data_IF_974162287130
#
_entry.id   IF_974162287130
#
_cell.length_a   1.000
_cell.length_b   1.000
_cell.length_c   1.000
_cell.angle_alpha   90.00
_cell.angle_beta   90.00
_cell.angle_gamma   90.00
#
_symmetry.space_group_name_H-M   'P 1'
#
loop_
_entity.id
_entity.type
_entity.pdbx_description
1 polymer ?
#
# COMPACT_ATOMS: atom_id res chain seq x y z
N UNK A 1 -0.27 12.11 -9.55
CA UNK A 1 -0.05 13.90 -10.21
C UNK A 1 1.19 14.40 -9.23
N UNK A 2 1.88 14.70 -9.91
CA UNK A 2 2.52 16.28 -8.73
C UNK A 2 1.56 17.20 -8.82
N UNK A 3 1.91 17.71 -7.47
CA UNK A 3 0.91 18.83 -7.29
C UNK A 3 1.75 20.00 -7.25
N UNK A 4 2.17 20.05 -8.22
CA UNK A 4 3.15 21.45 -8.26
C UNK A 4 2.65 22.80 -9.17
N UNK A 5 2.75 24.04 -8.69
CA UNK A 5 2.37 24.87 -9.10
C UNK A 5 3.39 25.67 -10.47
N UNK A 6 3.23 26.03 -11.89
CA UNK A 6 3.55 26.91 -12.58
C UNK A 6 5.03 27.05 -11.78
N UNK A 7 4.77 27.60 -10.80
CA UNK A 7 6.46 28.34 -10.41
C UNK A 7 7.27 27.57 -9.61
N UNK A 8 6.33 26.51 -9.41
CA UNK A 8 7.50 25.15 -8.70
C UNK A 8 7.87 24.33 -9.78
N UNK A 9 7.75 24.01 -10.67
CA UNK A 9 7.96 23.23 -12.16
C UNK A 9 9.17 23.99 -12.47
N UNK A 10 8.93 25.37 -13.35
CA UNK A 10 9.66 26.18 -13.47
C UNK A 10 11.34 26.14 -12.00
N UNK A 11 10.89 25.84 -10.92
CA UNK A 11 11.85 25.86 -9.32
C UNK A 11 13.01 24.38 -10.11
N UNK A 12 12.05 23.49 -10.42
CA UNK A 12 12.47 22.05 -10.68
C UNK A 12 13.34 22.34 -11.84
N UNK A 13 12.70 22.53 -13.28
CA UNK A 13 13.75 23.10 -14.48
C UNK A 13 14.91 23.75 -13.87
N UNK A 14 15.24 24.53 -12.91
CA UNK A 14 16.10 25.54 -13.19
C UNK A 14 17.39 24.90 -12.28
N UNK A 15 16.82 24.54 -10.78
CA UNK A 15 17.65 23.21 -10.22
C UNK A 15 18.14 21.94 -10.77
N UNK A 16 17.62 21.39 -11.62
CA UNK A 16 18.17 20.07 -12.18
C UNK A 16 18.72 20.58 -13.51
N UNK A 17 18.66 21.47 -14.61
CA UNK A 17 19.23 22.32 -15.92
C UNK A 17 20.95 22.79 -14.44
N UNK A 18 20.56 23.45 -13.60
CA UNK A 18 22.06 23.58 -13.04
C UNK A 18 22.76 22.35 -12.62
N UNK A 19 22.44 21.81 -11.73
CA UNK A 19 23.15 20.67 -11.81
C UNK A 19 23.72 19.49 -12.86
N UNK A 20 22.93 19.59 -14.21
CA UNK A 20 23.38 19.03 -15.33
C UNK A 20 24.59 19.84 -15.77
N UNK A 21 24.44 21.22 -15.61
CA UNK A 21 25.54 22.06 -15.96
C UNK A 21 26.55 22.29 -15.21
N UNK A 22 26.67 21.51 -13.73
CA UNK A 22 27.95 21.42 -13.06
C UNK A 22 27.82 23.15 -12.19
N UNK A 23 26.78 23.98 -12.18
CA UNK A 23 26.55 24.89 -11.77
C UNK A 23 26.08 24.66 -10.64
N UNK A 24 25.27 23.50 -10.31
CA UNK A 24 25.00 22.98 -8.62
C UNK A 24 25.48 21.43 -8.36
N UNK A 25 25.71 21.68 -6.99
CA UNK A 25 25.63 19.95 -6.64
C UNK A 25 24.48 19.58 -6.61
N UNK A 26 24.02 18.01 -6.52
CA UNK A 26 23.24 17.56 -6.38
C UNK A 26 22.25 17.70 -4.72
N UNK A 27 23.72 17.67 -3.90
CA UNK A 27 23.06 18.38 -2.63
C UNK A 27 23.86 19.69 -2.70
N UNK A 28 23.04 20.97 -1.44
CA UNK A 28 23.23 22.15 -1.60
C UNK A 28 22.71 22.72 -0.21
N UNK A 29 23.16 23.87 -0.14
CA UNK A 29 23.05 24.71 1.09
C UNK A 29 22.24 25.70 0.65
N UNK A 30 20.92 26.13 1.55
CA UNK A 30 19.83 27.16 0.98
C UNK A 30 20.24 27.88 2.48
N UNK A 31 20.28 29.36 2.39
CA UNK A 31 20.50 30.36 3.56
C UNK A 31 19.44 31.14 3.10
N UNK A 32 18.37 31.01 4.20
CA UNK A 32 17.00 31.76 4.57
C UNK A 32 17.63 33.49 5.62
N UNK A 33 16.80 34.66 4.95
CA UNK A 33 17.24 35.77 5.24
C UNK A 33 16.03 35.81 5.71
N UNK A 34 15.23 36.58 7.14
CA UNK A 34 14.01 37.00 7.37
C UNK A 34 14.26 38.31 7.56
N UNK A 35 13.12 38.72 6.89
CA UNK A 35 12.76 40.27 7.41
C UNK A 35 11.34 39.75 8.18
N UNK A 36 10.93 40.14 9.09
CA UNK A 36 9.83 40.32 9.84
C UNK A 36 9.68 38.92 10.31
N UNK A 37 8.55 38.52 10.21
CA UNK A 37 7.94 37.04 10.85
C UNK A 37 7.92 36.35 9.87
N UNK A 38 8.30 36.42 8.51
CA UNK A 38 8.10 35.51 7.02
C UNK A 38 9.64 35.11 6.57
N UNK A 39 10.43 34.35 6.38
CA UNK A 39 11.08 34.22 5.39
C UNK A 39 10.83 34.69 4.38
N UNK A 40 11.19 35.91 2.85
CA UNK A 40 10.76 35.76 1.81
C UNK A 40 11.65 35.53 1.14
N UNK A 41 12.93 35.26 1.25
CA UNK A 41 13.69 34.48 0.02
C UNK A 41 15.02 33.84 0.69
N UNK A 42 15.20 32.86 -0.10
CA UNK A 42 16.41 32.04 0.36
C UNK A 42 17.32 32.05 -0.82
N UNK A 43 18.81 31.86 -0.56
CA UNK A 43 20.07 31.75 -1.65
C UNK A 43 20.64 30.69 -1.20
N UNK A 44 21.18 30.19 -2.39
CA UNK A 44 21.96 29.01 -2.24
C UNK A 44 23.33 28.87 -2.76
N UNK A 45 23.72 28.72 -1.44
CA UNK A 45 26.00 29.58 -1.22
C UNK A 45 26.71 28.85 -2.06
N UNK A 46 26.37 27.15 -2.62
CA UNK A 46 27.66 26.12 -3.01
C UNK A 46 27.00 26.98 -4.94
N UNK A 47 26.28 27.54 -5.25
CA UNK A 47 26.10 28.32 -6.61
C UNK A 47 27.04 28.58 -7.34
N UNK A 48 27.45 28.14 -8.48
CA UNK A 48 28.62 28.41 -9.11
C UNK A 48 28.32 29.40 -10.82
N UNK A 49 27.27 29.64 -10.98
CA UNK A 49 26.73 30.33 -12.25
C UNK A 49 26.66 31.89 -11.77
N UNK A 50 26.23 32.39 -12.40
CA UNK A 50 25.66 33.87 -12.44
C UNK A 50 25.24 34.19 -11.74
N UNK A 51 25.22 35.49 -10.93
CA UNK A 51 24.64 35.93 -9.87
C UNK A 51 22.94 36.42 -10.09
N UNK A 52 22.90 37.11 -11.36
CA UNK A 52 21.29 37.06 -12.29
C UNK A 52 20.73 36.32 -12.59
N UNK A 53 21.44 34.83 -12.90
CA UNK A 53 20.40 33.24 -12.85
C UNK A 53 19.74 33.10 -11.78
N UNK A 54 20.16 33.42 -10.55
CA UNK A 54 19.38 33.24 -9.45
C UNK A 54 18.40 33.35 -9.30
N UNK A 55 17.02 32.34 -9.21
CA UNK A 55 15.78 32.56 -8.96
C UNK A 55 15.82 32.67 -7.40
N UNK A 56 14.59 33.81 -7.44
CA UNK A 56 13.88 33.28 -5.61
C UNK A 56 13.72 32.18 -5.60
N UNK A 57 14.02 31.49 -4.82
CA UNK A 57 13.11 30.14 -3.66
C UNK A 57 12.26 30.27 -2.19
N UNK A 58 11.81 29.86 -2.27
CA UNK A 58 10.68 29.91 -0.88
C UNK A 58 10.59 28.92 -0.36
N UNK A 59 10.74 28.92 0.52
CA UNK A 59 10.42 27.63 1.93
C UNK A 59 9.46 26.89 1.13
N UNK A 60 8.22 27.73 1.41
CA UNK A 60 7.09 26.90 0.82
C UNK A 60 7.57 25.93 -0.45
N UNK A 61 7.80 26.09 -1.19
CA UNK A 61 8.55 25.76 -2.66
C UNK A 61 9.39 24.98 -2.39
N UNK A 62 10.41 24.23 -1.17
CA UNK A 62 11.17 23.23 -0.94
C UNK A 62 10.21 22.19 -0.27
N UNK A 63 9.34 22.75 0.38
CA UNK A 63 8.46 22.11 0.99
C UNK A 63 7.65 21.22 0.62
N UNK A 64 6.81 21.64 -0.48
CA UNK A 64 6.06 21.23 -1.51
C UNK A 64 7.34 20.18 -2.59
N UNK A 65 7.97 20.88 -2.74
CA UNK A 65 9.06 19.72 -3.53
C UNK A 65 9.52 18.41 -2.71
N UNK A 66 9.56 18.69 -1.40
CA UNK A 66 9.62 17.46 -0.18
C UNK A 66 8.34 16.62 0.09
N UNK A 67 7.42 17.12 -0.08
CA UNK A 67 6.10 16.31 -0.04
C UNK A 67 5.76 15.05 -1.14
N UNK A 68 6.47 15.86 -2.88
CA UNK A 68 6.39 15.47 -3.52
C UNK A 68 7.38 14.65 -4.22
N UNK A 69 8.52 13.77 -2.98
CA UNK A 69 9.17 13.15 -3.30
C UNK A 69 10.30 13.53 -4.25
N UNK A 70 10.41 14.82 -4.24
CA UNK A 70 11.47 15.28 -5.34
C UNK A 70 12.46 15.95 -4.89
N UNK A 71 12.47 16.21 -3.32
CA UNK A 71 13.89 16.82 -2.85
C UNK A 71 14.06 15.86 -1.34
N UNK A 72 14.75 15.69 -0.64
CA UNK A 72 15.00 15.65 0.78
C UNK A 72 15.61 17.46 1.29
N UNK A 73 15.20 17.52 2.81
CA UNK A 73 16.05 18.47 3.69
C UNK A 73 16.07 18.50 4.45
N UNK A 74 17.29 18.50 5.39
CA UNK A 74 17.22 18.81 6.47
C UNK A 74 17.47 20.29 7.36
N UNK A 75 17.03 20.74 8.39
CA UNK A 75 17.41 22.37 8.90
C UNK A 75 18.62 21.48 9.51
N UNK A 76 19.68 22.46 9.46
CA UNK A 76 20.98 22.59 10.23
C UNK A 76 21.04 23.82 11.06
N UNK A 77 20.82 24.88 11.06
CA UNK A 77 20.49 25.76 12.22
C UNK A 77 19.17 26.13 12.46
N UNK A 78 18.19 25.85 13.14
CA UNK A 78 16.48 26.10 13.15
C UNK A 78 16.79 27.59 13.83
N UNK A 79 15.60 28.53 13.32
CA UNK A 79 15.39 29.40 13.97
C UNK A 79 15.54 29.57 15.67
N UNK A 80 15.99 30.71 16.13
CA UNK A 80 16.10 31.57 17.88
C UNK A 80 15.38 32.19 17.74
N UNK A 81 13.78 31.98 18.10
CA UNK A 81 12.86 33.15 18.31
C UNK A 81 13.70 34.21 19.15
N UNK A 82 14.33 33.89 19.95
CA UNK A 82 15.11 35.19 20.68
C UNK A 82 16.38 36.35 20.24
N UNK A 83 16.43 35.84 18.81
CA UNK A 83 18.02 36.21 17.75
C UNK A 83 17.39 37.44 16.78
N UNK A 84 17.70 38.47 16.92
CA UNK A 84 17.07 39.22 16.27
C UNK A 84 17.99 39.75 14.62
N UNK A 85 19.20 39.16 14.96
CA UNK A 85 19.76 38.41 12.81
C UNK A 85 19.56 36.78 12.59
N UNK A 86 19.04 36.37 11.64
CA UNK A 86 18.00 35.63 11.42
C UNK A 86 18.71 34.96 10.33
N UNK A 87 19.06 34.00 10.31
CA UNK A 87 19.69 33.18 9.51
C UNK A 87 19.12 31.54 9.46
N UNK A 88 18.23 30.82 8.74
CA UNK A 88 17.93 29.43 8.92
C UNK A 88 18.97 28.81 7.83
N UNK A 89 20.01 28.00 7.73
CA UNK A 89 20.40 26.87 6.72
C UNK A 89 19.99 25.61 6.71
N UNK A 90 19.00 25.24 5.51
CA UNK A 90 18.40 24.06 4.93
C UNK A 90 19.60 23.43 4.12
N UNK A 91 20.09 21.97 4.89
CA UNK A 91 20.81 21.43 3.77
C UNK A 91 19.78 20.45 2.58
N UNK A 92 19.87 20.44 1.24
CA UNK A 92 18.64 19.79 0.58
C UNK A 92 19.41 19.28 -0.39
N UNK A 93 19.08 17.67 -0.59
CA UNK A 93 19.51 16.61 -1.84
C UNK A 93 18.23 16.53 -2.96
N UNK A 94 18.80 16.66 -4.29
CA UNK A 94 17.75 16.47 -5.05
C UNK A 94 17.70 14.88 -5.63
N UNK A 95 16.62 13.87 -5.53
CA UNK A 95 16.32 12.53 -5.04
C UNK A 95 15.97 11.63 -6.78
N UNK A 96 16.55 11.00 -6.96
CA UNK A 96 16.32 10.56 -8.39
C UNK A 96 15.33 10.96 -9.42
N UNK A 97 13.94 10.59 -8.69
CA UNK A 97 12.49 10.92 -8.89
C UNK A 97 12.50 12.11 -9.41
N UNK A 98 13.59 13.55 -9.25
CA UNK A 98 13.09 14.74 -9.43
C UNK A 98 13.18 14.74 -11.67
N UNK A 99 14.54 13.93 -11.86
CA UNK A 99 14.62 13.80 -13.16
C UNK A 99 13.98 12.94 -13.74
N UNK A 100 13.25 11.69 -13.58
CA UNK A 100 12.13 11.07 -13.85
C UNK A 100 10.90 12.05 -13.96
N UNK A 101 10.45 13.25 -13.08
CA UNK A 101 9.70 14.14 -12.88
C UNK A 101 9.68 14.89 -13.79
N UNK A 102 10.50 15.36 -14.43
CA UNK A 102 10.86 16.73 -15.64
C UNK A 102 10.66 15.58 -16.98
N UNK A 103 11.46 14.32 -17.34
CA UNK A 103 11.40 14.25 -18.60
C UNK A 103 9.73 13.35 -18.81
N UNK A 104 9.15 13.40 -18.27
CA UNK A 104 7.46 13.18 -18.13
C UNK A 104 6.90 14.61 -17.85
N UNK A 105 7.80 15.19 -17.89
CA UNK A 105 6.72 17.08 -17.82
C UNK A 105 5.61 16.61 -16.64
N UNK A 106 6.29 16.29 -15.17
CA UNK A 106 5.27 15.94 -14.06
C UNK A 106 3.98 15.30 -14.48
N UNK A 107 3.81 14.45 -15.09
CA UNK A 107 2.97 13.64 -15.29
C UNK A 107 3.65 12.37 -14.32
N UNK A 108 2.82 12.10 -13.38
CA UNK A 108 2.84 10.73 -12.59
C UNK A 108 2.14 9.49 -12.72
N UNK A 109 2.44 8.53 -13.38
CA UNK A 109 1.38 7.63 -13.99
C UNK A 109 0.84 6.89 -12.26
N UNK A 110 -0.45 6.86 -12.05
CA UNK A 110 -1.21 6.45 -11.14
C UNK A 110 -0.96 5.31 -10.86
N UNK A 111 0.01 4.69 -9.57
CA UNK A 111 0.24 3.30 -9.46
C UNK A 111 -0.25 2.72 -7.97
N UNK A 112 -1.33 4.11 -7.76
CA UNK A 112 -2.25 3.50 -6.10
C UNK A 112 -2.74 1.92 -6.68
N UNK A 113 -2.82 1.22 -7.95
CA UNK A 113 -2.99 -0.21 -8.15
C UNK A 113 -2.49 -0.86 -7.64
N UNK A 114 -1.00 -0.56 -7.21
CA UNK A 114 0.32 -1.54 -6.57
C UNK A 114 -0.21 -1.89 -4.73
N UNK A 115 -1.18 -1.23 -4.03
CA UNK A 115 -1.61 -0.99 -2.81
C UNK A 115 -2.69 -1.73 -2.84
N UNK A 116 -3.94 -1.95 -3.94
CA UNK A 116 -4.99 -2.96 -3.92
C UNK A 116 -4.24 -4.74 -4.25
N UNK A 117 -3.04 -4.36 -5.04
CA UNK A 117 -2.91 -5.69 -5.91
C UNK A 117 -1.30 -7.02 -4.48
N UNK A 118 -1.11 -6.07 -3.43
CA UNK A 118 -0.37 -6.16 -2.43
C UNK A 118 -1.19 -6.41 -0.79
N UNK A 119 -2.69 -6.84 -0.73
CA UNK A 119 -3.48 -6.22 0.25
C UNK A 119 -2.61 -7.22 1.43
N UNK A 120 -1.71 -8.30 1.45
CA UNK A 120 -1.28 -8.92 2.46
C UNK A 120 -0.20 -7.92 3.74
N UNK A 121 0.19 -7.09 2.97
CA UNK A 121 0.89 -5.75 3.94
C UNK A 121 -0.04 -4.94 4.89
N UNK A 122 -1.49 -4.64 4.88
CA UNK A 122 -2.35 -4.25 5.76
C UNK A 122 -3.41 -5.15 6.52
N UNK A 123 -3.70 -5.53 7.32
CA UNK A 123 -4.69 -6.65 7.81
C UNK A 123 -5.87 -6.14 7.67
N UNK A 124 -5.77 -4.64 7.99
CA UNK A 124 -7.21 -3.92 8.29
C UNK A 124 -8.17 -4.38 7.26
N UNK A 125 -8.31 -4.95 5.77
CA UNK A 125 -8.94 -5.09 4.73
C UNK A 125 -8.99 -6.36 5.03
N UNK A 126 -8.96 -7.46 5.69
CA UNK A 126 -9.32 -8.76 6.04
C UNK A 126 -10.26 -9.08 6.86
N UNK A 127 -11.27 -9.66 7.08
CA UNK A 127 -11.72 -10.67 7.90
C UNK A 127 -10.61 -10.82 9.65
N UNK A 128 -11.61 -10.49 10.52
CA UNK A 128 -10.98 -10.40 12.11
C UNK A 128 -10.29 -11.65 12.06
N UNK A 129 -11.01 -12.97 11.80
CA UNK A 129 -10.39 -14.57 12.18
C UNK A 129 -9.35 -14.98 11.17
N UNK A 130 -9.28 -14.34 9.96
CA UNK A 130 -8.26 -14.23 9.30
C UNK A 130 -7.01 -13.91 9.56
N UNK A 131 -7.45 -12.68 9.87
CA UNK A 131 -6.23 -10.98 10.97
C UNK A 131 -5.56 -12.00 12.47
N UNK A 132 -6.55 -12.46 12.59
CA UNK A 132 -5.61 -13.09 14.24
C UNK A 132 -5.23 -14.15 14.28
N UNK A 133 -5.87 -15.00 13.43
CA UNK A 133 -5.34 -16.57 13.00
C UNK A 133 -4.16 -16.99 11.82
N UNK A 134 -4.37 -16.30 10.77
CA UNK A 134 -3.15 -16.55 10.13
C UNK A 134 -2.21 -15.83 9.43
N UNK A 135 -2.13 -14.48 10.45
CA UNK A 135 -1.22 -13.32 9.95
C UNK A 135 -0.21 -13.93 11.64
N UNK A 136 -0.51 -13.73 12.06
CA UNK A 136 0.67 -14.46 13.66
C UNK A 136 1.59 -15.91 13.82
N UNK A 137 1.29 -16.46 12.10
CA UNK A 137 1.72 -17.75 12.04
C UNK A 137 3.11 -17.06 10.86
N UNK A 138 2.46 -16.15 9.94
CA UNK A 138 3.34 -16.14 8.67
C UNK A 138 4.48 -14.89 9.55
N UNK A 139 3.74 -13.93 10.65
CA UNK A 139 5.18 -13.38 11.15
C UNK A 139 5.82 -13.77 12.20
N UNK A 140 6.33 -15.66 12.17
CA UNK A 140 7.07 -15.85 12.86
C UNK A 140 8.40 -16.39 11.58
N UNK A 141 7.94 -16.28 10.35
CA UNK A 141 9.13 -16.54 9.37
C UNK A 141 8.37 -16.51 7.96
N UNK A 142 7.83 -15.30 7.19
CA UNK A 142 7.40 -15.62 6.22
C UNK A 142 8.05 -15.95 5.13
N UNK A 143 9.29 -16.82 5.35
CA UNK A 143 10.26 -17.06 4.20
C UNK A 143 10.20 -18.74 4.15
N UNK A 144 9.55 -19.16 5.04
CA UNK A 144 9.62 -20.62 5.09
C UNK A 144 8.01 -21.10 4.78
N UNK A 145 7.93 -21.72 3.70
CA UNK A 145 6.75 -22.60 3.15
C UNK A 145 6.02 -23.49 4.58
N UNK A 146 6.36 -23.98 5.49
CA UNK A 146 5.45 -24.41 6.18
C UNK A 146 4.91 -24.00 7.07
N UNK A 147 5.08 -22.47 7.46
CA UNK A 147 4.20 -21.59 7.88
C UNK A 147 2.76 -21.16 6.74
N UNK A 148 3.26 -21.12 5.80
CA UNK A 148 2.46 -20.72 4.53
C UNK A 148 1.39 -22.09 4.18
N UNK A 149 1.62 -23.17 4.65
CA UNK A 149 0.98 -24.28 4.83
C UNK A 149 0.01 -24.53 5.72
N UNK A 150 0.50 -23.90 7.00
CA UNK A 150 -0.13 -24.04 8.50
C UNK A 150 -1.10 -22.39 8.08
N UNK A 151 -1.05 -21.55 7.22
CA UNK A 151 -2.10 -20.19 7.25
C UNK A 151 -2.80 -20.94 6.19
N UNK A 152 -2.46 -21.21 5.37
CA UNK A 152 -3.22 -22.01 4.33
C UNK A 152 -4.52 -22.98 4.44
N UNK A 153 -4.35 -23.80 5.91
CA UNK A 153 -4.79 -24.92 6.58
C UNK A 153 -5.84 -23.93 7.73
N UNK A 154 -5.14 -23.14 7.90
CA UNK A 154 -5.78 -22.02 9.02
C UNK A 154 -7.21 -21.13 7.77
N UNK A 155 -6.64 -20.56 7.25
CA UNK A 155 -7.76 -19.82 6.36
C UNK A 155 -9.31 -20.81 6.14
N UNK A 156 -8.54 -21.93 5.45
CA UNK A 156 -9.61 -23.07 4.68
C UNK A 156 -10.27 -23.39 6.06
N UNK A 157 -10.20 -23.50 7.29
CA UNK A 157 -10.76 -23.49 8.38
C UNK A 157 -11.32 -22.92 8.73
N UNK A 158 -11.10 -21.78 8.63
CA UNK A 158 -12.02 -20.65 9.10
C UNK A 158 -13.47 -20.08 8.18
N UNK A 159 -13.29 -20.52 6.81
CA UNK A 159 -14.52 -20.66 6.13
C UNK A 159 -15.01 -21.35 6.08
N UNK A 160 -14.50 -23.02 6.56
CA UNK A 160 -15.41 -23.84 6.93
C UNK A 160 -16.75 -23.79 8.68
N UNK A 161 -15.35 -22.93 9.13
CA UNK A 161 -16.59 -22.74 10.40
C UNK A 161 -17.31 -21.32 10.16
N UNK A 162 -17.45 -20.95 9.63
CA UNK A 162 -18.17 -19.63 9.23
C UNK A 162 -19.47 -20.32 8.18
N UNK A 163 -19.10 -21.11 7.34
CA UNK A 163 -19.94 -21.84 6.39
C UNK A 163 -20.90 -22.89 7.60
N UNK A 164 -20.38 -23.20 8.47
CA UNK A 164 -21.75 -23.88 9.69
C UNK A 164 -21.77 -22.90 10.41
N UNK A 165 -22.00 -21.57 10.57
CA UNK A 165 -22.58 -20.43 11.44
C UNK A 165 -23.73 -20.03 10.55
N UNK A 166 -23.33 -19.86 9.72
CA UNK A 166 -24.33 -19.35 8.53
C UNK A 166 -25.42 -20.92 8.33
N UNK A 167 -25.01 -22.30 7.97
CA UNK A 167 -25.91 -22.82 8.29
C UNK A 167 -26.74 -23.18 9.34
N UNK A 168 -26.59 -23.17 9.83
CA UNK A 168 -26.79 -23.29 11.54
C UNK A 168 -26.77 -25.11 11.91
N UNK A 169 -25.07 -25.56 11.32
CA UNK A 169 -24.86 -27.13 11.22
C UNK A 169 -23.66 -27.43 12.19
N UNK A 170 -24.22 -28.16 13.08
CA UNK A 170 -23.75 -28.58 14.25
C UNK A 170 -23.07 -29.64 14.21
N UNK A 171 -23.43 -30.39 12.85
CA UNK A 171 -22.88 -31.80 13.05
C UNK A 171 -21.06 -32.00 12.30
N UNK A 172 -20.33 -32.67 12.92
CA UNK A 172 -19.13 -32.23 12.31
C UNK A 172 -18.61 -33.63 11.29
N UNK A 173 -19.39 -34.19 10.97
CA UNK A 173 -19.12 -35.08 9.71
C UNK A 173 -19.85 -34.77 8.44
N UNK A 174 -20.54 -33.57 8.56
CA UNK A 174 -20.95 -32.57 7.37
C UNK A 174 -19.89 -31.79 7.35
N UNK A 175 -19.22 -32.51 6.06
CA UNK A 175 -18.10 -31.58 5.51
C UNK A 175 -18.07 -31.61 3.96
N UNK A 176 -16.99 -30.64 3.43
CA UNK A 176 -16.95 -29.97 2.04
C UNK A 176 -18.35 -30.23 1.31
N UNK A 177 -18.35 -30.87 0.31
CA UNK A 177 -19.93 -30.65 -0.61
C UNK A 177 -21.19 -31.28 0.33
N UNK A 178 -21.06 -31.73 1.26
CA UNK A 178 -22.42 -32.20 1.59
C UNK A 178 -22.55 -30.58 2.59
N UNK A 179 -21.64 -30.03 3.44
CA UNK A 179 -21.57 -28.53 3.68
C UNK A 179 -22.21 -27.25 3.12
N UNK A 180 -21.38 -27.30 1.74
CA UNK A 180 -22.13 -26.48 1.52
C UNK A 180 -23.28 -26.69 0.59
N UNK A 181 -23.48 -27.98 0.33
CA UNK A 181 -24.85 -27.98 -0.65
C UNK A 181 -26.10 -27.67 0.53
N UNK A 182 -25.65 -27.84 2.09
CA UNK A 182 -27.02 -27.47 3.06
C UNK A 182 -26.91 -26.12 3.19
N UNK A 183 -26.05 -25.15 2.96
CA UNK A 183 -25.77 -23.91 2.80
C UNK A 183 -26.51 -23.09 1.39
N UNK A 184 -25.88 -23.31 0.59
CA UNK A 184 -26.69 -22.96 -0.49
C UNK A 184 -27.24 -23.77 -1.63
N UNK A 185 -27.65 -24.95 -1.38
CA UNK A 185 -28.14 -25.62 -2.02
C UNK A 185 -29.90 -25.63 -2.06
N UNK A 186 -30.39 -26.79 -2.85
CA UNK A 186 -32.15 -26.34 -2.91
C UNK A 186 -32.32 -27.07 -1.41
N UNK A 187 -33.81 -25.87 -1.01
CA UNK A 187 -33.78 -25.90 0.62
C UNK A 187 -32.74 -25.84 1.70
N UNK A 188 -31.32 -25.10 1.11
CA UNK A 188 -30.23 -24.93 1.71
C UNK A 188 -30.59 -23.38 2.55
N UNK A 189 -29.64 -23.08 3.49
CA UNK A 189 -29.76 -21.83 4.22
C UNK A 189 -29.91 -20.67 4.18
N UNK A 190 -29.32 -20.78 2.82
CA UNK A 190 -29.31 -18.96 2.05
C UNK A 190 -29.80 -19.14 0.80
N UNK A 191 -30.60 -20.43 0.30
CA UNK A 191 -31.47 -20.46 -0.80
C UNK A 191 -32.34 -18.98 -1.00
N UNK A 192 -32.60 -18.61 -0.10
CA UNK A 192 -33.98 -17.49 0.00
C UNK A 192 -33.18 -16.35 -1.06
N UNK A 193 -32.04 -15.99 -0.34
CA UNK A 193 -30.99 -14.40 -0.90
C UNK A 193 -30.74 -14.90 -2.06
N UNK A 194 -31.00 -15.87 -3.14
CA UNK A 194 -30.90 -15.69 -4.45
C UNK A 194 -32.44 -15.90 -5.22
N UNK A 195 -32.62 -14.88 -6.14
CA UNK A 195 -33.72 -14.80 -6.86
C UNK A 195 -33.36 -15.41 -8.07
N UNK A 196 -31.88 -16.16 -8.76
CA UNK A 196 -31.40 -16.63 -9.63
C UNK A 196 -31.05 -17.93 -9.54
N UNK A 197 -31.48 -19.23 -9.67
CA UNK A 197 -30.77 -20.62 -9.49
C UNK A 197 -29.55 -21.12 -9.74
N UNK A 198 -29.01 -19.71 -10.95
CA UNK A 198 -27.68 -19.79 -11.41
C UNK A 198 -26.48 -19.49 -10.96
N UNK A 199 -26.92 -18.29 -10.38
CA UNK A 199 -26.41 -17.37 -9.02
C UNK A 199 -26.30 -18.41 -7.69
N UNK A 200 -27.06 -19.18 -7.43
CA UNK A 200 -27.02 -20.04 -6.33
C UNK A 200 -26.20 -21.29 -6.49
N UNK A 201 -26.26 -21.71 -7.76
CA UNK A 201 -25.31 -22.73 -8.09
C UNK A 201 -23.57 -22.37 -8.72
N UNK A 202 -23.85 -21.16 -8.99
CA UNK A 202 -22.44 -20.72 -9.04
C UNK A 202 -21.54 -20.45 -7.60
N UNK A 203 -22.35 -19.71 -6.66
CA UNK A 203 -21.88 -20.19 -5.21
C UNK A 203 -21.97 -21.40 -4.33
N UNK A 204 -22.89 -22.41 -4.53
CA UNK A 204 -22.59 -23.50 -4.35
C UNK A 204 -21.20 -24.09 -4.62
N UNK A 205 -21.14 -24.17 -5.87
CA UNK A 205 -19.95 -24.41 -7.16
C UNK A 205 -18.74 -24.31 -6.44
N UNK A 206 -18.53 -22.91 -6.48
CA UNK A 206 -17.51 -22.33 -6.10
C UNK A 206 -16.72 -22.80 -4.53
N UNK A 207 -17.64 -22.56 -3.78
CA UNK A 207 -17.32 -22.82 -2.45
C UNK A 207 -17.35 -24.28 -2.32
N UNK A 208 -17.87 -25.70 -2.89
CA UNK A 208 -17.25 -26.77 -2.72
C UNK A 208 -16.34 -26.93 -3.35
N UNK A 209 -15.63 -26.26 -4.19
CA UNK A 209 -14.81 -26.28 -5.49
C UNK A 209 -13.69 -26.30 -4.65
N UNK A 210 -13.56 -24.90 -3.63
CA UNK A 210 -12.53 -24.32 -2.78
C UNK A 210 -12.17 -25.77 -1.61
N UNK A 211 -13.11 -25.89 -0.60
CA UNK A 211 -13.03 -27.32 0.22
C UNK A 211 -12.54 -28.03 -0.67
N UNK A 212 -13.36 -28.61 -1.42
CA UNK A 212 -12.21 -29.42 -2.26
C UNK A 212 -11.30 -29.92 -3.07
N UNK A 213 -10.78 -28.91 -3.26
CA UNK A 213 -9.50 -28.71 -4.27
C UNK A 213 -8.35 -27.86 -3.24
N UNK A 214 -8.33 -27.33 -2.24
CA UNK A 214 -7.30 -26.85 -1.01
C UNK A 214 -7.51 -27.64 0.17
N UNK A 215 -8.85 -27.63 0.79
CA UNK A 215 -8.24 -28.24 2.38
C UNK A 215 -8.16 -29.54 2.37
N UNK A 216 -9.65 -30.32 1.51
CA UNK A 216 -8.63 -32.23 0.92
C UNK A 216 -7.40 -32.43 0.99
N UNK A 217 -6.97 -31.45 0.09
CA UNK A 217 -5.60 -31.62 -0.37
C UNK A 217 -4.55 -31.24 0.30
N UNK A 218 -4.52 -30.17 1.22
CA UNK A 218 -3.58 -29.75 2.39
C UNK A 218 -3.57 -30.67 3.49
N UNK A 219 -4.61 -31.49 3.73
CA UNK A 219 -5.40 -32.28 4.78
C UNK A 219 -5.17 -33.59 4.37
N UNK A 220 -4.47 -33.77 3.11
CA UNK A 220 -3.86 -35.32 2.31
C UNK A 220 -3.01 -35.53 2.00
N UNK A 221 -2.34 -34.05 2.21
CA UNK A 221 -0.79 -34.06 1.40
C UNK A 221 -0.07 -32.42 1.70
N UNK A 222 1.30 -33.30 2.57
CA UNK A 222 2.04 -31.68 2.56
C UNK A 222 2.02 -31.17 1.37
N UNK A 223 1.61 -29.79 1.20
CA UNK A 223 1.46 -29.08 -0.07
C UNK A 223 2.57 -27.85 0.73
N UNK A 224 4.13 -27.59 0.28
CA UNK A 224 4.40 -26.76 0.82
C UNK A 224 4.36 -25.42 -0.42
N UNK A 225 3.28 -24.60 -0.12
CA UNK A 225 2.95 -23.46 -1.06
C UNK A 225 3.86 -22.79 -1.02
N UNK A 226 4.34 -21.85 -2.18
CA UNK A 226 5.29 -20.44 -2.67
C UNK A 226 4.46 -19.21 -1.69
N UNK A 227 4.68 -18.67 -1.06
CA UNK A 227 4.72 -17.30 -0.42
C UNK A 227 3.61 -16.71 -1.13
N UNK A 228 3.81 -16.33 -2.31
CA UNK A 228 3.14 -16.02 -3.55
C UNK A 228 1.72 -16.61 -3.96
N UNK A 229 1.61 -18.02 -3.50
CA UNK A 229 0.40 -19.31 -3.87
C UNK A 229 -0.16 -19.06 -2.11
N UNK A 230 0.50 -19.39 -1.14
CA UNK A 230 -0.25 -19.46 0.11
C UNK A 230 -0.74 -17.66 0.48
N UNK A 231 0.10 -16.89 -0.18
CA UNK A 231 -0.59 -15.13 -0.41
C UNK A 231 -1.88 -15.16 -0.79
N UNK A 232 -1.59 -15.39 -1.84
CA UNK A 232 -3.39 -15.57 -3.04
C UNK A 232 -4.50 -16.65 -2.74
N UNK A 233 -4.43 -17.75 -2.03
CA UNK A 233 -4.91 -18.63 -1.47
C UNK A 233 -5.95 -17.61 -0.45
N UNK A 234 -5.26 -17.02 0.94
CA UNK A 234 -5.60 -16.21 2.02
C UNK A 234 -6.30 -14.95 1.77
N UNK A 235 -6.04 -14.16 0.69
CA UNK A 235 -6.74 -13.55 0.15
C UNK A 235 -8.09 -13.90 -0.99
N UNK A 236 -7.87 -14.49 -1.43
CA UNK A 236 -8.95 -15.12 -1.38
C UNK A 236 -10.47 -15.92 -1.01
N UNK A 237 -9.84 -16.62 0.25
CA UNK A 237 -10.67 -16.88 1.49
C UNK A 237 -11.21 -15.63 1.96
N UNK A 238 -10.64 -14.56 2.10
CA UNK A 238 -10.81 -13.32 2.93
C UNK A 238 -11.80 -12.69 2.32
N UNK A 239 -12.16 -12.93 0.15
CA UNK A 239 -13.35 -12.53 -0.30
C UNK A 239 -14.43 -13.18 -0.32
N UNK A 240 -14.37 -14.35 0.10
CA UNK A 240 -14.99 -15.16 0.32
C UNK A 240 -15.91 -15.23 1.37
N UNK A 241 -15.44 -15.07 2.18
CA UNK A 241 -15.89 -14.78 3.93
C UNK A 241 -16.50 -13.47 3.72
N UNK A 242 -16.18 -12.06 3.12
CA UNK A 242 -16.98 -11.02 2.77
C UNK A 242 -18.34 -11.28 2.22
N UNK A 243 -18.07 -12.30 0.79
CA UNK A 243 -19.28 -12.66 -0.21
C UNK A 243 -20.11 -13.39 0.77
N UNK A 244 -20.16 -14.20 2.10
CA UNK A 244 -20.56 -15.07 2.89
C UNK A 244 -21.44 -14.22 3.95
N UNK A 245 -20.67 -13.20 4.22
CA UNK A 245 -21.32 -11.90 4.98
C UNK A 245 -22.30 -11.25 5.01
N UNK A 246 -22.15 -10.91 3.43
CA UNK A 246 -22.84 -9.97 2.34
C UNK A 246 -24.26 -10.75 1.90
N UNK A 247 -24.85 -12.45 2.21
CA UNK A 247 -25.18 -13.25 1.68
C UNK A 247 -26.36 -13.49 3.69
N UNK A 248 -25.92 -13.31 4.42
CA UNK A 248 -26.39 -13.39 5.90
C UNK A 248 -27.59 -12.25 6.05
#
# INVERSE_FOLDING_TARGET
MYNLTYGQKKLVEWLVSNVKNEYLNESFFIHWKYTGLIAEVGWISSYKGLQKDLRTITQHSIKVLAENKLLIYKVKSPHDPASFSKNEVWDCALIPDIYNALDNNFICTDTSFSDYLTPLTDPSGFDDELADRCFPILATGGSDPTLWDSAVRTAGVILEERLRDVGNISDPNQTGQSLVSKVFGKNGTLESKFSVPSEQSGYRDLYAGIVGAFRNRSAHRLVDPSPEEGGAFIVFVNLLLKKLEDLR
#
